data_IF_508462434754
#
_entry.id   IF_508462434754
#
_cell.length_a   1.000
_cell.length_b   1.000
_cell.length_c   1.000
_cell.angle_alpha   90.00
_cell.angle_beta   90.00
_cell.angle_gamma   90.00
#
_symmetry.space_group_name_H-M   'P 1'
#
loop_
_entity.id
_entity.type
_entity.pdbx_description
1 polymer ?
#
# COMPACT_ATOMS: atom_id res chain seq x y z
N UNK A 1 -0.87 71.09 -24.74
CA UNK A 1 -0.53 70.39 -23.73
C UNK A 1 0.81 70.68 -24.02
N UNK A 2 1.73 70.87 -23.00
CA UNK A 2 3.49 70.86 -22.40
C UNK A 2 3.84 69.94 -22.33
N UNK A 3 4.84 69.71 -22.81
CA UNK A 3 5.84 68.36 -22.77
C UNK A 3 6.80 69.54 -21.79
N UNK A 4 7.56 69.13 -20.44
CA UNK A 4 8.12 69.07 -19.70
C UNK A 4 8.93 68.31 -18.88
N UNK A 5 9.97 68.86 -19.11
CA UNK A 5 11.51 67.63 -18.57
C UNK A 5 11.94 67.12 -17.47
N UNK A 6 12.84 65.70 -18.15
CA UNK A 6 13.99 65.32 -17.36
C UNK A 6 14.21 66.10 -15.65
N UNK A 7 14.65 65.17 -15.02
CA UNK A 7 15.92 65.43 -13.73
C UNK A 7 15.82 64.13 -13.35
N UNK A 8 17.57 63.22 -13.37
CA UNK A 8 18.32 63.47 -13.05
C UNK A 8 18.79 62.48 -11.53
N UNK A 9 19.57 61.50 -11.84
CA UNK A 9 19.47 60.25 -10.72
C UNK A 9 20.68 61.13 -9.83
N UNK A 10 20.51 60.24 -8.20
CA UNK A 10 21.56 60.11 -7.35
C UNK A 10 20.95 58.86 -6.89
N UNK A 11 21.93 57.93 -6.68
CA UNK A 11 21.94 56.82 -6.06
C UNK A 11 22.32 57.14 -4.76
N UNK A 12 21.72 56.64 -3.45
CA UNK A 12 21.83 56.12 -2.28
C UNK A 12 21.64 54.67 -1.75
N UNK A 13 22.97 54.39 -1.78
CA UNK A 13 22.97 52.85 -0.68
C UNK A 13 22.65 53.04 0.14
N UNK A 14 20.77 52.08 1.02
CA UNK A 14 21.38 52.05 2.11
C UNK A 14 20.53 50.62 2.17
N UNK A 15 20.33 49.51 1.88
CA UNK A 15 20.12 48.00 3.18
C UNK A 15 18.55 47.89 2.63
N UNK A 16 18.52 47.12 1.98
CA UNK A 16 17.16 46.27 1.46
C UNK A 16 17.28 45.22 3.01
N UNK A 17 17.13 45.44 3.94
CA UNK A 17 16.37 44.74 4.91
C UNK A 17 15.68 43.57 4.38
N UNK A 18 15.88 42.32 3.95
CA UNK A 18 15.58 41.55 3.12
C UNK A 18 14.84 40.90 4.57
N UNK A 19 13.40 41.12 4.81
CA UNK A 19 13.31 40.20 5.98
C UNK A 19 12.44 39.04 5.14
N UNK A 20 13.56 37.58 5.07
CA UNK A 20 12.56 36.65 4.73
C UNK A 20 11.64 36.71 5.74
N UNK A 21 10.77 36.42 5.36
CA UNK A 21 9.43 36.01 6.12
C UNK A 21 9.38 34.45 5.88
N UNK A 22 10.30 33.47 6.24
CA UNK A 22 9.42 32.37 6.77
C UNK A 22 8.18 32.61 7.17
N UNK A 23 7.49 32.26 5.92
CA UNK A 23 6.47 31.87 6.21
C UNK A 23 6.61 30.37 6.51
N UNK A 24 6.47 30.07 8.03
CA UNK A 24 6.48 28.80 8.70
C UNK A 24 5.04 28.43 7.60
N UNK A 25 5.27 27.63 7.03
CA UNK A 25 4.24 26.34 6.57
C UNK A 25 3.77 25.21 7.92
N UNK A 26 2.78 25.81 8.39
CA UNK A 26 2.68 25.64 9.83
C UNK A 26 2.03 23.91 9.08
N UNK A 27 2.72 23.03 9.33
CA UNK A 27 2.02 21.24 9.82
C UNK A 27 0.60 21.68 9.72
N UNK A 28 -0.30 21.93 9.43
CA UNK A 28 -1.40 21.32 9.91
C UNK A 28 -1.17 20.08 10.19
N UNK A 29 -1.49 19.86 11.01
CA UNK A 29 -1.60 18.51 11.41
C UNK A 29 -3.12 18.39 11.65
N UNK A 30 -3.48 17.86 10.38
CA UNK A 30 -4.89 17.43 10.10
C UNK A 30 -5.20 15.86 10.95
N UNK A 31 -5.94 16.32 12.36
CA UNK A 31 -6.45 14.95 13.18
C UNK A 31 -7.96 15.01 12.26
N UNK A 32 -7.54 14.22 11.38
CA UNK A 32 -8.09 13.35 11.32
C UNK A 32 -8.93 11.92 12.02
N UNK A 33 -9.93 12.56 12.87
CA UNK A 33 -10.80 12.12 14.10
C UNK A 33 -11.74 11.45 13.50
N UNK A 34 -11.35 10.90 12.07
CA UNK A 34 -12.25 9.60 11.62
C UNK A 34 -11.90 8.54 12.67
N UNK A 35 -12.65 8.04 13.70
CA UNK A 35 -12.47 6.77 14.34
C UNK A 35 -12.96 5.52 13.41
N UNK A 36 -12.50 5.35 12.60
CA UNK A 36 -12.31 4.27 11.93
C UNK A 36 -11.42 3.12 12.73
N UNK A 37 -11.72 2.63 13.43
CA UNK A 37 -10.86 1.92 14.23
C UNK A 37 -10.23 0.76 13.38
N UNK A 38 -10.77 0.40 11.48
CA UNK A 38 -9.67 -0.45 10.88
C UNK A 38 -8.48 0.09 10.62
N UNK A 39 -7.54 -0.32 11.37
CA UNK A 39 -6.15 -0.08 11.48
C UNK A 39 -5.41 -0.55 9.92
N UNK A 40 -6.38 -1.90 9.26
CA UNK A 40 -5.88 -2.36 8.11
C UNK A 40 -6.73 -2.84 7.81
N UNK A 41 -6.65 -2.64 6.28
CA UNK A 41 -7.64 -2.54 4.98
C UNK A 41 -6.79 -3.68 3.51
N UNK A 42 -5.73 -3.33 3.63
CA UNK A 42 -4.83 -3.71 2.04
C UNK A 42 -3.94 -4.50 2.37
N UNK A 43 -3.04 -5.62 2.03
CA UNK A 43 -1.94 -6.01 2.59
C UNK A 43 -1.32 -6.39 1.23
N UNK A 44 0.39 -6.72 1.11
CA UNK A 44 1.04 -7.41 -0.15
C UNK A 44 1.94 -7.71 0.38
N UNK A 45 2.41 -9.31 0.30
CA UNK A 45 3.24 -10.00 0.95
C UNK A 45 4.18 -10.82 -0.22
N UNK A 46 5.19 -10.69 0.52
CA UNK A 46 6.31 -11.58 -0.67
C UNK A 46 7.01 -12.12 1.01
N UNK A 47 7.12 -13.71 0.57
CA UNK A 47 7.87 -14.67 1.42
C UNK A 47 8.45 -15.58 0.73
N UNK A 48 10.20 -15.17 0.51
CA UNK A 48 11.07 -16.39 0.43
C UNK A 48 11.75 -17.23 1.36
N UNK A 49 11.40 -18.45 1.49
CA UNK A 49 11.92 -19.16 2.62
C UNK A 49 13.13 -20.54 2.00
N UNK A 50 13.38 -20.77 0.78
CA UNK A 50 14.23 -21.12 -0.18
C UNK A 50 15.75 -20.99 -0.09
N UNK A 51 16.04 -19.35 0.11
CA UNK A 51 17.29 -18.89 -0.15
C UNK A 51 17.94 -18.03 1.19
N UNK A 52 17.06 -18.34 2.33
CA UNK A 52 17.04 -17.42 3.28
C UNK A 52 15.57 -16.52 3.72
N UNK A 53 15.60 -16.45 4.76
CA UNK A 53 14.31 -16.08 5.10
C UNK A 53 13.88 -14.56 4.57
N UNK A 54 13.68 -14.15 3.37
CA UNK A 54 13.06 -12.81 2.71
C UNK A 54 11.49 -12.56 3.48
N UNK A 55 11.19 -11.66 4.10
CA UNK A 55 10.02 -11.26 3.88
C UNK A 55 10.14 -9.76 3.59
N UNK A 56 9.31 -9.44 2.96
CA UNK A 56 8.55 -8.28 2.78
C UNK A 56 7.17 -7.94 2.25
N UNK A 57 6.47 -6.65 3.15
CA UNK A 57 5.07 -6.80 3.03
C UNK A 57 4.75 -4.97 2.92
N UNK A 58 3.75 -5.13 2.53
CA UNK A 58 3.08 -3.76 3.12
C UNK A 58 1.65 -4.03 3.03
N UNK A 59 0.98 -2.78 4.03
CA UNK A 59 0.11 -2.30 4.29
C UNK A 59 -0.66 -1.11 4.31
N UNK A 60 -2.22 -0.91 3.86
CA UNK A 60 -2.65 0.35 4.06
C UNK A 60 -3.62 -0.04 5.29
N UNK A 61 -3.56 1.35 5.71
CA UNK A 61 -4.92 1.54 6.88
C UNK A 61 -5.85 2.27 6.37
N UNK A 62 -6.83 2.27 7.22
CA UNK A 62 -8.30 3.35 6.89
C UNK A 62 -7.78 4.85 6.51
N UNK A 63 -6.85 5.68 6.58
CA UNK A 63 -6.40 6.94 6.12
C UNK A 63 -5.60 6.52 5.20
N UNK A 64 -5.50 5.86 4.49
CA UNK A 64 -4.73 5.38 3.51
C UNK A 64 -3.16 5.51 3.26
N UNK A 65 -2.26 5.25 4.74
CA UNK A 65 -1.26 5.12 4.53
C UNK A 65 -1.02 3.99 4.27
N UNK A 66 0.77 4.12 3.73
CA UNK A 66 1.39 2.47 3.28
C UNK A 66 2.23 2.47 4.14
N UNK A 67 2.12 1.66 5.04
CA UNK A 67 3.17 0.92 5.73
C UNK A 67 4.08 0.14 5.09
N UNK A 68 4.99 0.24 4.88
CA UNK A 68 5.93 -1.26 4.59
C UNK A 68 7.06 -1.43 5.51
N UNK A 69 7.30 -3.28 5.66
CA UNK A 69 7.82 -3.92 6.01
C UNK A 69 9.04 -4.98 5.69
N UNK A 70 9.52 -5.24 6.34
CA UNK A 70 10.98 -5.98 5.98
C UNK A 70 11.83 -6.51 7.15
N UNK A 71 12.05 -7.78 7.00
CA UNK A 71 13.01 -8.41 7.65
C UNK A 71 12.56 -8.65 9.18
N UNK A 72 10.98 -9.28 9.23
CA UNK A 72 10.40 -9.12 10.35
C UNK A 72 10.39 -10.98 10.26
N UNK A 73 10.64 -11.66 11.42
CA UNK A 73 10.29 -12.68 11.79
C UNK A 73 9.15 -13.07 10.77
N UNK A 74 9.14 -13.79 9.82
CA UNK A 74 7.65 -14.94 9.23
C UNK A 74 7.04 -15.49 10.68
N UNK A 75 5.35 -14.37 10.70
CA UNK A 75 4.88 -15.34 11.69
C UNK A 75 4.32 -16.53 10.99
N UNK A 76 4.56 -18.07 11.61
CA UNK A 76 3.66 -19.03 11.16
C UNK A 76 2.41 -18.06 10.83
N UNK A 77 2.26 -17.77 9.09
CA UNK A 77 0.32 -17.08 8.91
C UNK A 77 -0.29 -18.16 8.81
N UNK A 78 -0.44 -19.70 10.04
CA UNK A 78 -2.06 -20.20 10.42
C UNK A 78 -2.61 -19.60 9.05
N UNK A 79 -3.04 -20.23 7.77
CA UNK A 79 -3.92 -20.34 6.65
C UNK A 79 -5.76 -20.02 7.01
N UNK A 80 -5.82 -20.02 8.69
CA UNK A 80 -6.85 -19.48 9.42
C UNK A 80 -8.02 -18.61 9.40
N UNK A 81 -6.54 -17.71 8.70
CA UNK A 81 -7.71 -16.22 8.13
C UNK A 81 -8.35 -15.42 8.86
N UNK A 82 -8.08 -15.56 10.28
CA UNK A 82 -8.34 -14.41 11.42
C UNK A 82 -7.11 -14.06 12.19
N UNK A 83 -7.19 -12.87 12.49
CA UNK A 83 -6.28 -12.08 13.69
C UNK A 83 -7.02 -11.23 14.50
N UNK A 84 -6.01 -10.84 15.43
CA UNK A 84 -6.72 -9.81 16.37
C UNK A 84 -5.48 -8.95 16.08
N UNK A 85 -6.09 -7.43 15.96
CA UNK A 85 -5.35 -6.10 15.68
C UNK A 85 -4.08 -6.05 16.12
N UNK A 86 -3.54 -6.70 17.39
CA UNK A 86 -1.94 -6.62 18.30
C UNK A 86 -1.52 -7.68 17.20
N UNK A 87 -1.95 -8.76 16.61
CA UNK A 87 -1.35 -9.66 16.53
C UNK A 87 -0.68 -9.47 14.61
N UNK A 88 -1.61 -8.50 14.30
CA UNK A 88 -1.33 -7.86 12.81
C UNK A 88 0.19 -7.01 12.85
N UNK A 89 -0.44 -5.93 14.29
CA UNK A 89 0.91 -5.26 14.88
C UNK A 89 2.17 -5.93 14.89
N UNK A 90 2.25 -6.80 15.71
CA UNK A 90 3.15 -7.65 15.84
C UNK A 90 3.97 -8.05 14.75
N UNK A 91 3.18 -8.56 13.69
CA UNK A 91 3.94 -8.79 12.55
C UNK A 91 4.29 -7.89 11.73
N UNK A 92 3.29 -6.97 11.37
CA UNK A 92 4.02 -5.72 10.68
C UNK A 92 4.45 -4.29 10.99
N UNK A 93 4.18 -4.01 12.15
CA UNK A 93 4.57 -2.77 12.74
C UNK A 93 5.47 -2.80 13.39
N UNK A 94 6.77 -3.73 13.67
CA UNK A 94 7.86 -3.86 14.83
C UNK A 94 8.78 -3.07 13.76
N UNK A 95 8.53 -2.97 12.10
CA UNK A 95 9.73 -2.28 11.78
C UNK A 95 8.99 -1.77 10.33
N UNK A 96 8.14 -1.00 10.50
CA UNK A 96 7.23 -0.15 9.90
C UNK A 96 8.01 0.93 9.33
N UNK A 97 8.06 1.61 8.16
CA UNK A 97 8.47 2.71 7.77
C UNK A 97 7.21 3.18 6.55
N UNK A 98 7.00 4.68 6.46
CA UNK A 98 6.17 4.91 5.74
C UNK A 98 6.29 4.87 4.27
N UNK A 99 6.38 4.27 3.44
CA UNK A 99 6.25 4.12 2.23
C UNK A 99 5.58 5.32 1.14
N UNK A 100 4.06 5.65 1.46
CA UNK A 100 3.69 6.64 1.38
C UNK A 100 2.40 6.64 1.95
N UNK A 101 0.82 7.18 0.91
CA UNK A 101 -0.05 7.80 1.33
C UNK A 101 -0.97 7.54 -0.21
N UNK A 102 -1.92 6.43 -0.15
CA UNK A 102 -2.94 6.26 -1.21
C UNK A 102 -3.95 7.32 -1.09
N UNK A 103 -4.43 8.39 -2.11
CA UNK A 103 -5.38 8.94 -2.01
C UNK A 103 -6.62 8.94 -1.49
N UNK A 104 -7.39 8.75 -0.91
CA UNK A 104 -8.66 8.86 -0.27
C UNK A 104 -9.65 8.40 -1.31
N UNK A 105 -9.82 9.09 -2.91
CA UNK A 105 -10.31 9.02 -3.72
C UNK A 105 -10.23 7.16 -4.30
N UNK A 106 -8.97 7.00 -4.36
CA UNK A 106 -8.51 5.26 -4.43
C UNK A 106 -8.70 4.49 -3.57
N UNK A 107 -9.01 4.56 -2.32
CA UNK A 107 -9.19 3.94 -1.40
C UNK A 107 -10.82 3.33 -1.05
N UNK A 108 -11.24 4.72 -1.18
CA UNK A 108 -12.99 4.63 -1.24
C UNK A 108 -13.31 3.72 -2.55
N UNK A 109 -12.56 4.07 -3.73
CA UNK A 109 -13.00 3.06 -4.97
C UNK A 109 -12.63 1.45 -4.59
N UNK A 110 -11.37 1.14 -3.88
CA UNK A 110 -11.39 0.36 -3.63
C UNK A 110 -12.03 -0.80 -2.38
N UNK A 111 -12.47 -0.02 -1.44
CA UNK A 111 -13.44 -0.38 -0.56
C UNK A 111 -14.85 -0.78 -1.27
N UNK A 112 -14.98 0.13 -2.29
CA UNK A 112 -16.28 0.02 -2.81
C UNK A 112 -16.64 -1.41 -3.43
N UNK A 113 -15.28 -2.11 -4.33
CA UNK A 113 -15.03 -2.96 -4.66
C UNK A 113 -15.05 -4.57 -4.01
N UNK A 114 -13.92 -4.07 -2.89
CA UNK A 114 -13.99 -5.27 -1.90
C UNK A 114 -15.46 -5.70 -1.36
N UNK A 115 -16.24 -5.19 -0.80
CA UNK A 115 -17.47 -5.31 -0.54
C UNK A 115 -18.17 -6.41 -0.86
N UNK A 116 -18.19 -6.68 -2.50
CA UNK A 116 -18.58 -7.85 -3.20
C UNK A 116 -18.12 -9.13 -3.42
N UNK A 117 -16.63 -9.05 -2.66
CA UNK A 117 -15.79 -9.96 -3.13
C UNK A 117 -16.14 -11.12 -2.01
N UNK A 118 -16.20 -12.09 -2.26
CA UNK A 118 -15.78 -13.63 -1.28
C UNK A 118 -14.39 -14.47 -1.22
N UNK A 119 -14.12 -14.83 0.04
CA UNK A 119 -13.05 -15.36 0.20
C UNK A 119 -13.03 -16.93 -0.64
N UNK A 120 -14.32 -17.31 -0.96
CA UNK A 120 -14.36 -18.32 -1.79
C UNK A 120 -14.08 -18.31 -3.50
N UNK A 121 -13.94 -16.91 -3.58
CA UNK A 121 -13.89 -16.60 -4.87
C UNK A 121 -12.45 -17.33 -5.79
N UNK A 122 -11.78 -17.57 -4.46
CA UNK A 122 -10.16 -17.60 -5.22
C UNK A 122 -9.76 -19.25 -6.19
N UNK A 123 -9.33 -19.09 -7.31
CA UNK A 123 -9.54 -20.00 -8.23
C UNK A 123 -8.03 -19.98 -9.00
N UNK A 124 -7.84 -21.02 -9.26
CA UNK A 124 -6.56 -21.66 -9.24
C UNK A 124 -6.44 -21.42 -11.52
N UNK A 125 -5.59 -20.15 -11.58
CA UNK A 125 -5.74 -19.88 -12.93
C UNK A 125 -4.65 -20.35 -13.81
N UNK A 126 -3.46 -20.67 -13.16
CA UNK A 126 -2.28 -20.96 -13.68
C UNK A 126 -1.40 -22.32 -13.14
N UNK A 127 -0.58 -23.25 -13.87
CA UNK A 127 0.30 -23.69 -13.23
C UNK A 127 1.46 -23.25 -12.56
N UNK A 128 2.36 -23.49 -11.63
CA UNK A 128 3.38 -22.60 -11.11
C UNK A 128 4.73 -23.29 -11.97
N UNK A 129 5.57 -22.40 -12.09
CA UNK A 129 6.44 -22.54 -13.31
C UNK A 129 7.56 -21.97 -12.06
N UNK A 130 7.51 -21.64 -11.04
CA UNK A 130 8.23 -21.01 -10.74
C UNK A 130 8.20 -21.20 -8.98
N UNK A 131 8.20 -22.36 -8.29
CA UNK A 131 8.29 -23.21 -7.31
C UNK A 131 9.42 -22.45 -6.45
N UNK A 132 10.30 -22.09 -6.77
CA UNK A 132 11.75 -21.83 -6.06
C UNK A 132 11.38 -20.02 -5.89
N UNK A 133 10.60 -19.29 -6.74
CA UNK A 133 10.23 -17.68 -6.26
C UNK A 133 9.99 -17.02 -5.52
N UNK A 134 9.42 -17.87 -4.17
CA UNK A 134 8.77 -17.37 -3.52
C UNK A 134 7.25 -17.52 -3.47
N UNK A 135 6.36 -16.89 -2.55
CA UNK A 135 4.71 -16.61 -2.33
C UNK A 135 4.61 -15.39 -2.13
N UNK A 136 3.77 -14.55 -3.31
CA UNK A 136 3.34 -13.10 -3.59
C UNK A 136 2.09 -13.88 -2.84
N UNK A 137 1.25 -12.68 -1.90
CA UNK A 137 0.46 -12.65 -1.26
C UNK A 137 -0.79 -11.45 -1.40
N UNK A 138 -1.57 -11.10 -1.52
CA UNK A 138 -2.39 -9.67 -2.38
C UNK A 138 -4.07 -9.87 -1.79
N UNK A 139 -4.50 -8.99 -0.93
CA UNK A 139 -5.73 -9.41 -0.24
C UNK A 139 -5.72 -7.63 0.92
N UNK A 140 -7.42 -8.22 1.43
CA UNK A 140 -7.84 -7.07 2.17
C UNK A 140 -7.88 -7.66 3.57
N UNK A 141 -8.39 -7.13 4.59
CA UNK A 141 -9.48 -7.63 5.59
C UNK A 141 -9.96 -6.99 5.61
N UNK A 142 -11.01 -7.42 6.67
CA UNK A 142 -12.28 -7.58 6.90
C UNK A 142 -12.64 -7.51 8.93
N UNK A 143 -13.03 -6.32 9.32
CA UNK A 143 -12.94 -6.12 10.51
C UNK A 143 -14.08 -6.54 11.45
N UNK A 144 -14.23 -7.91 12.19
CA UNK A 144 -15.23 -8.22 12.57
C UNK A 144 -15.37 -7.71 13.91
N UNK A 145 -16.36 -7.04 14.08
CA UNK A 145 -16.56 -6.11 15.22
C UNK A 145 -17.17 -7.21 16.25
N UNK A 146 -17.88 -8.14 15.98
CA UNK A 146 -18.51 -9.00 16.97
C UNK A 146 -17.49 -10.15 17.69
N UNK A 147 -15.83 -10.50 16.71
CA UNK A 147 -15.13 -11.39 17.35
C UNK A 147 -13.70 -10.15 17.44
N UNK A 148 -13.56 -8.68 17.73
CA UNK A 148 -12.26 -7.83 17.74
C UNK A 148 -11.31 -8.89 16.90
N UNK A 149 -11.70 -9.23 15.31
CA UNK A 149 -10.75 -9.99 14.79
C UNK A 149 -10.89 -9.45 13.06
N UNK A 150 -9.85 -9.19 12.43
CA UNK A 150 -9.67 -9.32 11.31
C UNK A 150 -9.62 -10.68 10.13
N UNK A 151 -10.65 -10.61 9.44
CA UNK A 151 -10.57 -11.31 8.51
C UNK A 151 -9.90 -11.29 7.42
N UNK A 152 -8.79 -12.37 6.78
CA UNK A 152 -8.35 -11.86 5.58
C UNK A 152 -9.19 -12.68 4.17
N UNK A 153 -9.19 -12.02 3.43
CA UNK A 153 -9.84 -12.31 2.11
C UNK A 153 -8.68 -12.16 0.90
N UNK A 154 -8.31 -12.89 0.34
CA UNK A 154 -7.14 -13.15 -0.03
C UNK A 154 -7.32 -12.69 -2.03
N UNK A 155 -7.17 -11.90 -2.81
CA UNK A 155 -7.28 -11.72 -3.92
C UNK A 155 -5.93 -11.99 -4.78
N UNK A 156 -5.19 -12.58 -4.90
CA UNK A 156 -4.04 -12.77 -5.29
C UNK A 156 -3.14 -13.93 -4.64
N UNK A 157 -2.77 -15.00 -5.14
CA UNK A 157 -1.48 -15.75 -4.25
C UNK A 157 -0.88 -16.67 -5.49
N UNK A 158 0.63 -16.63 -5.36
CA UNK A 158 1.35 -17.32 -5.95
C UNK A 158 1.47 -18.64 -4.83
N UNK A 159 1.88 -19.97 -5.00
CA UNK A 159 2.16 -21.15 -4.42
C UNK A 159 3.01 -21.86 -5.36
N UNK A 160 3.45 -22.56 -4.98
CA UNK A 160 4.11 -23.65 -5.65
C UNK A 160 3.72 -24.53 -6.36
N UNK A 161 2.47 -24.74 -6.39
CA UNK A 161 1.55 -25.44 -7.43
C UNK A 161 0.82 -24.71 -8.29
N UNK A 162 0.49 -23.30 -8.11
CA UNK A 162 -0.04 -22.97 -8.97
C UNK A 162 -0.16 -21.05 -8.83
N UNK A 163 -0.63 -20.46 -9.47
CA UNK A 163 -1.52 -18.65 -9.49
C UNK A 163 -3.05 -18.55 -9.27
N UNK A 164 -3.37 -18.55 -8.16
CA UNK A 164 -4.61 -18.16 -7.93
C UNK A 164 -5.03 -17.27 -7.76
N UNK A 165 -6.17 -16.89 -8.60
CA UNK A 165 -6.77 -15.26 -9.02
C UNK A 165 -8.14 -15.37 -7.80
N UNK A 166 -8.37 -14.27 -7.22
CA UNK A 166 -10.17 -14.01 -7.14
C UNK A 166 -10.77 -14.02 -7.99
N UNK A 167 -11.20 -14.44 -8.80
CA UNK A 167 -12.39 -14.53 -9.77
C UNK A 167 -13.77 -13.28 -9.50
N UNK A 168 -14.18 -13.04 -8.45
CA UNK A 168 -15.14 -11.83 -8.21
C UNK A 168 -15.25 -10.55 -8.98
N UNK A 169 -16.15 -10.27 -8.95
CA UNK A 169 -16.27 -8.75 -9.97
C UNK A 169 -15.94 -7.38 -8.70
N UNK A 170 -14.60 -7.12 -9.52
CA UNK A 170 -13.86 -6.21 -9.00
C UNK A 170 -12.69 -6.19 -8.51
N UNK A 171 -12.24 -7.61 -8.03
CA UNK A 171 -11.50 -8.73 -7.70
C UNK A 171 -9.75 -7.77 -8.54
N UNK A 172 -10.43 -8.11 -9.57
CA UNK A 172 -9.03 -7.82 -10.68
C UNK A 172 -8.64 -6.43 -10.51
N UNK A 173 -9.85 -5.01 -11.14
CA UNK A 173 -8.96 -3.58 -10.06
C UNK A 173 -8.47 -3.62 -9.14
N UNK A 174 -8.71 -4.13 -7.65
CA UNK A 174 -7.47 -4.32 -6.45
C UNK A 174 -6.73 -4.86 -6.36
N UNK A 175 -6.54 -5.74 -7.19
CA UNK A 175 -5.20 -6.57 -7.28
C UNK A 175 -4.66 -5.95 -8.13
N UNK A 176 -4.83 -5.51 -9.46
CA UNK A 176 -3.60 -4.25 -10.25
C UNK A 176 -3.48 -3.15 -9.83
N UNK A 177 -3.75 -2.78 -8.90
CA UNK A 177 -3.60 -1.25 -8.27
C UNK A 177 -2.58 -2.21 -7.08
N UNK A 178 -2.67 -2.96 -6.25
CA UNK A 178 -1.68 -3.89 -5.16
C UNK A 178 -0.40 -4.21 -6.51
N UNK A 179 -0.57 -4.63 -7.00
CA UNK A 179 0.82 -5.01 -7.89
C UNK A 179 1.37 -3.99 -8.70
N UNK A 180 0.82 -3.01 -9.35
CA UNK A 180 1.42 -1.45 -8.69
C UNK A 180 1.97 -0.66 -7.92
N UNK A 181 1.30 -1.00 -7.15
CA UNK A 181 2.24 -0.77 -5.50
C UNK A 181 3.33 -1.38 -5.04
N UNK A 182 3.25 -2.91 -5.59
CA UNK A 182 4.15 -4.03 -4.82
C UNK A 182 5.48 -3.43 -5.63
N UNK A 183 5.55 -3.43 -7.06
CA UNK A 183 6.51 -2.87 -7.96
C UNK A 183 7.09 -1.61 -6.88
N UNK A 184 6.17 -0.27 -6.79
CA UNK A 184 6.31 1.02 -6.20
C UNK A 184 7.35 0.45 -4.81
N UNK A 185 7.14 -0.35 -3.84
CA UNK A 185 7.10 -0.74 -2.69
C UNK A 185 8.30 -1.69 -2.69
N UNK A 186 9.04 -2.28 -4.05
CA UNK A 186 10.26 -3.11 -3.76
C UNK A 186 9.62 -4.24 -3.79
N UNK A 187 8.79 -4.72 -3.34
CA UNK A 187 7.99 -6.28 -2.87
C UNK A 187 8.02 -6.99 -4.24
N UNK A 188 7.32 -6.51 -5.31
CA UNK A 188 7.24 -7.33 -6.40
C UNK A 188 8.06 -6.76 -7.42
N UNK A 189 8.73 -7.68 -8.26
CA UNK A 189 9.24 -7.55 -9.82
C UNK A 189 8.62 -7.04 -10.72
N UNK A 190 9.23 -5.72 -11.94
CA UNK A 190 8.76 -5.22 -12.57
C UNK A 190 8.13 -5.97 -13.96
N UNK A 191 8.76 -7.45 -14.03
CA UNK A 191 8.05 -8.25 -15.01
C UNK A 191 7.17 -9.05 -14.93
N UNK A 192 6.55 -8.95 -16.19
CA UNK A 192 5.53 -9.99 -16.09
C UNK A 192 5.29 -11.28 -15.79
N UNK A 193 5.17 -12.10 -15.08
CA UNK A 193 4.69 -13.41 -14.92
C UNK A 193 5.20 -13.86 -13.47
N UNK A 194 4.54 -15.49 -13.34
CA UNK A 194 4.28 -16.10 -11.89
C UNK A 194 5.26 -15.81 -10.77
N UNK A 195 6.74 -15.24 -11.63
CA UNK A 195 7.75 -15.45 -10.71
C UNK A 195 8.39 -14.10 -10.28
N UNK A 196 7.30 -13.45 -10.34
CA UNK A 196 7.71 -11.91 -10.23
C UNK A 196 6.47 -10.86 -9.27
N UNK A 197 5.82 -12.10 -9.58
CA UNK A 197 4.42 -11.29 -8.39
C UNK A 197 3.77 -10.38 -9.35
N UNK A 198 3.83 -10.18 -10.72
CA UNK A 198 2.89 -9.52 -11.01
C UNK A 198 2.31 -10.35 -12.64
N UNK A 199 0.99 -10.05 -12.55
CA UNK A 199 0.11 -10.99 -13.22
C UNK A 199 -1.01 -9.83 -14.61
N UNK A 200 -1.11 -10.47 -15.39
CA UNK A 200 -1.36 -10.14 -16.64
C UNK A 200 -2.87 -10.61 -16.88
N UNK A 201 -3.68 -9.88 -16.62
CA UNK A 201 -5.33 -10.21 -16.64
C UNK A 201 -5.67 -10.38 -17.99
N UNK A 202 -4.87 -10.02 -18.86
CA UNK A 202 -5.64 -9.89 -20.58
C UNK A 202 -4.94 -10.95 -21.48
N UNK A 203 -3.87 -11.88 -20.52
CA UNK A 203 -3.09 -12.88 -20.71
C UNK A 203 -3.78 -13.97 -21.29
#
# INVERSE_FOLDING_TARGET
>A
MRTLLKLCSRYTHYSILLVLGFALSGCKIINTDDDNDEVFLFFVQYENSAFGDDFRAFYINGQGQVGKAEDSAIPNITLDGSYTQQELEDYYFANLYLLGTVPYSQLDAMSDRVASIMDSGLEKVSDSVCADAGTYRYGFYVYNTNTDEYEETLLYVTAGDGIYLNTDVGADFVTEYLMELAVIGDIAFEELGPCAGYWDFDA
#
